data_IF_239082596596
#
_entry.id   IF_239082596596
#
_cell.length_a   1.000
_cell.length_b   1.000
_cell.length_c   1.000
_cell.angle_alpha   90.00
_cell.angle_beta   90.00
_cell.angle_gamma   90.00
#
_symmetry.space_group_name_H-M   'P 1'
#
loop_
_entity.id
_entity.type
_entity.pdbx_description
1 polymer ?
#
# COMPACT_ATOMS: atom_id res chain seq x y z
N UNK A 1 -17.30 -22.06 34.04
CA UNK A 1 -16.71 -22.65 33.09
C UNK A 1 -16.78 -21.45 31.78
N UNK A 2 -17.05 -20.07 31.67
CA UNK A 2 -17.07 -18.92 30.82
C UNK A 2 -15.71 -18.76 30.43
N UNK A 3 -14.48 -18.75 31.52
CA UNK A 3 -13.26 -18.60 31.21
C UNK A 3 -11.79 -18.73 30.18
N UNK A 4 -12.54 -20.03 29.99
CA UNK A 4 -11.67 -20.34 28.67
C UNK A 4 -11.89 -20.45 27.35
N UNK A 5 -13.11 -19.77 26.70
CA UNK A 5 -13.58 -19.78 25.30
C UNK A 5 -13.14 -18.00 25.08
N UNK A 6 -12.85 -16.87 25.92
CA UNK A 6 -12.22 -16.18 25.23
C UNK A 6 -10.87 -16.01 25.14
N UNK A 7 -10.00 -17.19 25.68
CA UNK A 7 -8.48 -17.08 25.30
C UNK A 7 -8.24 -17.90 24.24
N UNK A 8 -9.41 -18.78 23.81
CA UNK A 8 -9.44 -19.60 22.54
C UNK A 8 -9.69 -18.69 21.24
N UNK A 9 -10.28 -17.70 21.27
CA UNK A 9 -10.29 -16.71 20.68
C UNK A 9 -8.75 -16.07 20.18
N UNK A 10 -8.59 -15.29 20.95
CA UNK A 10 -7.29 -14.36 21.01
C UNK A 10 -6.21 -15.20 20.24
N UNK A 11 -6.23 -16.68 20.67
CA UNK A 11 -4.99 -17.28 20.05
C UNK A 11 -5.11 -18.04 18.75
N UNK A 12 -6.68 -17.80 17.98
CA UNK A 12 -6.89 -18.34 16.81
C UNK A 12 -7.05 -17.17 15.86
N UNK A 13 -6.59 -15.99 16.17
CA UNK A 13 -6.88 -14.52 15.34
C UNK A 13 -6.85 -14.32 13.93
N UNK A 14 -5.19 -15.13 13.99
CA UNK A 14 -4.81 -15.35 12.51
C UNK A 14 -5.41 -16.11 11.58
N UNK A 15 -6.03 -17.35 12.38
CA UNK A 15 -6.12 -18.44 11.28
C UNK A 15 -7.86 -18.24 10.69
N UNK A 16 -8.75 -17.28 12.11
CA UNK A 16 -9.98 -16.59 11.74
C UNK A 16 -9.79 -15.58 10.91
N UNK A 17 -9.18 -14.40 10.76
CA UNK A 17 -9.06 -13.97 10.20
C UNK A 17 -8.64 -13.90 8.58
N UNK A 18 -8.23 -14.86 8.38
CA UNK A 18 -7.95 -15.71 6.98
C UNK A 18 -8.87 -16.19 5.95
N UNK A 19 -10.20 -16.42 6.64
CA UNK A 19 -11.45 -16.69 6.41
C UNK A 19 -12.10 -15.98 6.25
N UNK A 20 -12.37 -14.33 5.46
CA UNK A 20 -13.13 -12.78 6.16
C UNK A 20 -14.70 -12.82 5.95
N UNK A 21 -14.99 -14.22 5.33
CA UNK A 21 -16.90 -14.28 5.65
C UNK A 21 -16.86 -14.92 7.09
N UNK A 22 -16.73 -15.92 6.84
CA UNK A 22 -16.62 -16.99 8.57
C UNK A 22 -16.12 -16.20 9.57
N UNK A 23 -15.44 -15.61 9.33
CA UNK A 23 -15.00 -14.24 11.02
C UNK A 23 -15.69 -13.10 10.50
N UNK A 24 -15.88 -12.27 9.94
CA UNK A 24 -17.14 -11.82 10.54
C UNK A 24 -18.42 -12.45 10.97
N UNK A 25 -18.68 -13.21 10.25
CA UNK A 25 -19.92 -13.65 10.90
C UNK A 25 -20.01 -14.40 12.41
N UNK A 26 -18.59 -14.68 12.55
CA UNK A 26 -18.37 -15.56 14.10
C UNK A 26 -18.53 -13.82 14.80
N UNK A 27 -17.75 -13.38 14.25
CA UNK A 27 -17.80 -11.89 15.21
C UNK A 27 -19.18 -10.62 15.35
N UNK A 28 -20.15 -11.13 14.42
CA UNK A 28 -21.52 -10.25 14.22
C UNK A 28 -22.10 -11.28 15.75
N UNK A 29 -22.05 -12.66 15.71
CA UNK A 29 -22.83 -13.36 16.13
C UNK A 29 -22.12 -13.38 17.69
N UNK A 30 -20.72 -13.34 18.04
CA UNK A 30 -20.61 -12.88 19.19
C UNK A 30 -20.42 -11.36 19.46
N UNK A 31 -20.76 -10.38 18.65
CA UNK A 31 -21.67 -9.26 19.36
C UNK A 31 -22.84 -9.34 20.01
N UNK A 32 -23.40 -10.19 19.16
CA UNK A 32 -25.01 -10.53 19.60
C UNK A 32 -24.95 -10.83 20.95
N UNK A 33 -23.89 -11.73 21.50
CA UNK A 33 -24.08 -12.42 22.93
C UNK A 33 -22.80 -11.54 23.53
N UNK A 34 -22.41 -10.59 23.09
CA UNK A 34 -21.52 -9.47 24.28
C UNK A 34 -21.71 -8.52 23.57
N UNK A 35 -22.73 -7.62 23.52
CA UNK A 35 -23.17 -6.43 23.02
C UNK A 35 -21.97 -5.06 24.07
N UNK A 36 -21.31 -5.69 24.83
CA UNK A 36 -20.72 -4.55 24.95
C UNK A 36 -19.06 -4.84 24.83
N UNK A 37 -18.68 -5.30 24.07
CA UNK A 37 -17.59 -5.54 23.82
C UNK A 37 -17.06 -5.19 22.60
N UNK A 38 -16.30 -3.82 23.00
CA UNK A 38 -15.60 -2.68 22.63
C UNK A 38 -14.57 -2.93 21.42
N UNK A 39 -13.80 -4.38 21.75
CA UNK A 39 -12.88 -4.68 21.67
C UNK A 39 -12.97 -5.62 20.47
N UNK A 40 -14.00 -6.30 20.54
CA UNK A 40 -14.63 -7.26 19.21
C UNK A 40 -15.35 -6.29 17.98
N UNK A 41 -16.22 -5.51 18.65
CA UNK A 41 -16.87 -4.51 17.91
C UNK A 41 -15.76 -3.76 17.22
N UNK A 42 -14.51 -3.43 17.71
CA UNK A 42 -13.13 -2.64 16.95
C UNK A 42 -12.50 -3.60 15.88
N UNK A 43 -12.44 -4.95 16.52
CA UNK A 43 -12.50 -5.86 15.09
C UNK A 43 -12.84 -6.17 14.25
N UNK A 44 -14.79 -5.70 14.20
CA UNK A 44 -15.54 -5.92 13.53
C UNK A 44 -15.61 -4.75 12.48
N UNK A 45 -15.43 -3.83 13.13
CA UNK A 45 -15.02 -2.62 11.84
C UNK A 45 -14.45 -2.93 11.44
N UNK A 46 -12.61 -3.48 11.89
CA UNK A 46 -11.73 -3.29 10.93
C UNK A 46 -11.85 -4.43 9.74
N UNK A 47 -12.41 -5.73 9.91
CA UNK A 47 -12.41 -6.86 9.26
C UNK A 47 -13.63 -6.29 7.97
N UNK A 48 -14.64 -5.26 8.43
CA UNK A 48 -15.53 -4.98 7.57
C UNK A 48 -14.80 -3.96 6.66
N UNK A 49 -14.52 -3.02 6.91
CA UNK A 49 -13.34 -1.91 6.11
C UNK A 49 -12.27 -3.06 5.25
N UNK A 50 -11.77 -4.13 5.54
CA UNK A 50 -10.92 -4.28 4.90
C UNK A 50 -11.20 -5.34 3.96
N UNK A 51 -12.44 -5.48 4.01
CA UNK A 51 -13.99 -6.45 3.10
C UNK A 51 -14.32 -5.34 2.19
N UNK A 52 -14.21 -3.83 1.97
CA UNK A 52 -14.63 -2.69 1.46
C UNK A 52 -16.25 -2.81 1.64
N UNK A 53 -16.83 -3.41 3.22
CA UNK A 53 -18.32 -3.14 3.54
C UNK A 53 -18.93 -1.97 4.35
N UNK A 54 -17.88 -0.94 3.63
CA UNK A 54 -18.12 0.52 4.52
C UNK A 54 -19.43 0.99 5.28
N UNK A 55 -20.16 0.67 4.88
CA UNK A 55 -21.75 0.74 5.73
C UNK A 55 -21.76 -0.23 6.89
N UNK A 56 -21.25 -0.95 6.74
CA UNK A 56 -20.86 -2.19 8.16
C UNK A 56 -20.14 -1.65 9.19
N UNK A 57 -18.75 -1.07 8.22
CA UNK A 57 -17.69 -0.66 9.34
C UNK A 57 -18.34 0.73 10.06
N UNK A 58 -18.77 1.72 9.79
CA UNK A 58 -19.57 2.40 9.62
C UNK A 58 -20.40 2.53 11.28
N UNK A 59 -21.53 1.21 10.55
CA UNK A 59 -22.40 0.77 11.93
C UNK A 59 -21.59 0.76 13.15
N UNK A 60 -20.70 -0.18 12.87
CA UNK A 60 -19.49 -0.57 13.95
C UNK A 60 -18.80 0.31 14.41
N UNK A 61 -18.14 2.02 13.73
CA UNK A 61 -17.60 2.51 14.81
C UNK A 61 -18.29 3.63 15.28
N UNK A 62 -20.20 3.61 14.44
CA UNK A 62 -20.74 4.62 15.55
C UNK A 62 -21.02 4.19 17.01
N UNK A 63 -20.94 2.26 17.08
CA UNK A 63 -21.17 2.08 18.28
C UNK A 63 -20.16 1.94 19.30
N UNK A 64 -19.80 2.39 18.70
CA UNK A 64 -18.21 2.90 19.55
C UNK A 64 -18.45 3.71 20.88
N UNK A 65 -17.95 3.46 22.80
CA UNK A 65 -18.37 4.50 23.52
C UNK A 65 -17.32 5.56 23.59
N UNK A 66 -16.18 5.19 22.88
CA UNK A 66 -15.03 6.17 22.46
C UNK A 66 -14.43 5.96 21.31
N UNK A 67 -14.65 7.43 20.03
CA UNK A 67 -14.37 7.16 18.59
C UNK A 67 -12.95 6.89 18.24
N UNK A 68 -12.83 5.59 17.37
CA UNK A 68 -11.53 5.21 17.02
C UNK A 68 -10.79 5.58 15.55
N UNK A 69 -10.55 6.88 15.97
CA UNK A 69 -10.60 7.69 15.05
C UNK A 69 -9.19 7.20 14.30
N UNK A 70 -8.46 6.31 13.94
CA UNK A 70 -7.58 5.48 13.22
C UNK A 70 -8.13 4.96 12.42
N UNK A 71 -9.71 3.97 12.78
CA UNK A 71 -10.90 3.58 11.96
C UNK A 71 -11.50 4.38 10.88
N UNK A 72 -11.62 5.54 11.84
CA UNK A 72 -12.45 6.67 10.85
C UNK A 72 -11.97 7.18 10.01
N UNK A 73 -10.27 7.45 9.86
CA UNK A 73 -9.73 7.63 9.18
C UNK A 73 -9.28 7.19 7.49
N UNK A 74 -9.28 5.80 8.10
CA UNK A 74 -9.86 4.79 6.70
C UNK A 74 -11.08 4.56 6.19
N UNK A 75 -11.90 4.97 6.98
CA UNK A 75 -12.79 4.72 6.19
C UNK A 75 -13.12 6.12 5.55
N UNK A 76 -12.76 7.39 5.95
CA UNK A 76 -13.01 8.46 5.15
C UNK A 76 -12.31 8.49 3.85
N UNK A 77 -10.80 8.08 3.89
CA UNK A 77 -10.22 7.75 2.64
C UNK A 77 -10.98 6.87 1.90
N UNK A 78 -11.32 5.58 2.30
CA UNK A 78 -12.23 4.82 1.67
C UNK A 78 -13.56 5.53 0.98
N UNK A 79 -13.51 5.87 1.64
CA UNK A 79 -14.93 6.72 0.96
C UNK A 79 -14.74 8.28 0.28
N UNK A 80 -13.35 8.28 -0.04
CA UNK A 80 -13.10 9.44 -0.93
C UNK A 80 -13.02 10.86 0.04
N UNK A 81 -13.03 10.89 1.27
CA UNK A 81 -13.15 12.13 2.02
C UNK A 81 -11.95 12.19 2.61
N UNK A 82 -11.09 13.10 1.79
CA UNK A 82 -9.76 13.07 2.45
C UNK A 82 -9.77 14.25 3.18
N UNK A 83 -10.16 15.00 3.72
CA UNK A 83 -10.35 16.49 4.72
C UNK A 83 -11.12 15.73 6.01
N UNK A 84 -11.82 14.80 5.86
CA UNK A 84 -12.28 14.24 6.98
C UNK A 84 -11.31 12.95 7.64
N UNK A 85 -10.43 12.35 6.50
CA UNK A 85 -9.42 11.41 7.39
C UNK A 85 -8.32 12.06 7.48
N UNK A 86 -8.05 13.52 6.84
CA UNK A 86 -6.93 14.33 7.43
C UNK A 86 -7.12 14.44 9.04
N UNK A 87 -8.39 15.13 9.36
CA UNK A 87 -9.08 15.11 10.58
C UNK A 87 -8.50 14.48 11.55
N UNK A 88 -9.39 13.32 11.39
CA UNK A 88 -9.10 11.85 11.83
C UNK A 88 -7.78 11.24 12.34
N UNK A 89 -7.11 11.66 11.38
CA UNK A 89 -5.54 10.83 11.57
C UNK A 89 -4.73 11.94 12.64
N UNK A 90 -5.26 13.25 12.79
CA UNK A 90 -4.77 13.96 13.44
C UNK A 90 -5.39 13.75 15.18
N UNK A 91 -6.31 13.71 15.32
CA UNK A 91 -6.62 13.48 16.66
C UNK A 91 -6.31 11.66 16.43
N UNK A 92 -6.09 10.98 15.82
CA UNK A 92 -5.24 9.71 16.50
C UNK A 92 -3.84 9.54 16.56
N UNK A 93 -3.56 10.26 16.19
CA UNK A 93 -1.73 11.21 16.34
C UNK A 93 -1.79 11.83 17.67
N UNK A 94 -2.94 12.86 17.89
CA UNK A 94 -2.83 13.46 19.35
C UNK A 94 -2.54 12.75 20.57
N UNK A 95 -3.42 11.04 20.01
CA UNK A 95 -4.04 10.13 21.36
C UNK A 95 -3.35 9.49 22.04
N UNK A 96 -1.55 9.26 20.91
CA UNK A 96 -0.31 8.46 21.09
C UNK A 96 1.05 9.09 21.34
N UNK A 97 1.91 8.04 22.09
CA UNK A 97 2.95 8.86 21.88
C UNK A 97 3.95 9.33 21.13
N UNK A 98 4.81 9.67 21.04
CA UNK A 98 5.61 10.69 19.95
C UNK A 98 6.17 10.14 19.28
N UNK A 99 6.91 8.59 19.66
CA UNK A 99 7.32 7.91 18.19
C UNK A 99 6.49 6.69 17.85
N UNK A 100 4.87 6.73 18.01
CA UNK A 100 4.19 6.47 17.64
C UNK A 100 3.46 7.03 16.59
N UNK A 101 3.53 8.17 16.89
CA UNK A 101 2.51 9.60 15.99
C UNK A 101 3.51 9.64 14.94
N UNK A 102 5.03 9.47 15.26
CA UNK A 102 5.97 9.58 14.31
C UNK A 102 5.77 8.42 12.87
N UNK A 103 5.69 7.34 13.44
CA UNK A 103 5.50 6.12 12.65
C UNK A 103 4.18 6.21 11.89
N UNK A 104 3.11 6.23 12.66
CA UNK A 104 1.75 6.86 12.09
C UNK A 104 1.50 8.19 10.50
N UNK A 105 2.42 8.82 11.01
CA UNK A 105 2.42 9.84 10.15
C UNK A 105 4.10 9.26 8.88
N UNK A 106 4.92 8.55 8.66
CA UNK A 106 5.40 8.19 7.48
C UNK A 106 5.21 7.56 7.12
N UNK A 107 4.18 6.05 7.37
CA UNK A 107 3.21 5.47 7.11
C UNK A 107 2.08 5.91 6.76
N UNK A 108 1.76 7.43 6.88
CA UNK A 108 0.46 8.06 5.73
C UNK A 108 1.59 8.29 4.44
N UNK A 109 2.81 8.82 4.87
CA UNK A 109 3.58 9.81 3.69
C UNK A 109 3.71 8.22 2.67
N UNK A 110 4.40 7.70 3.24
CA UNK A 110 4.44 6.24 2.50
C UNK A 110 3.03 5.87 1.43
N UNK A 111 2.05 5.60 2.33
CA UNK A 111 0.01 5.77 1.51
C UNK A 111 0.41 6.30 0.50
N UNK A 112 0.30 8.20 0.60
CA UNK A 112 0.38 9.07 -0.09
C UNK A 112 0.92 8.87 -1.34
N UNK A 113 2.15 8.48 -1.25
CA UNK A 113 3.32 8.34 -2.27
C UNK A 113 2.68 6.99 -3.38
N UNK A 114 2.36 6.22 -2.74
CA UNK A 114 1.70 5.37 -3.75
C UNK A 114 0.01 5.29 -4.31
N UNK A 115 -0.43 6.24 -3.68
CA UNK A 115 -1.78 6.72 -4.24
C UNK A 115 -1.86 7.59 -5.42
N UNK A 116 -1.32 6.86 -6.45
CA UNK A 116 -1.38 7.30 -7.79
C UNK A 116 -1.62 6.09 -8.61
N UNK A 117 -2.05 6.51 -9.96
CA UNK A 117 -1.73 5.68 -10.78
C UNK A 117 -0.51 5.55 -11.36
N UNK A 118 0.38 4.34 -12.07
CA UNK A 118 1.39 4.51 -12.37
C UNK A 118 2.22 5.60 -13.50
N UNK A 119 1.90 6.07 -14.22
CA UNK A 119 2.35 7.08 -14.85
C UNK A 119 1.74 8.40 -14.39
N UNK A 120 0.94 8.74 -13.29
CA UNK A 120 0.97 9.74 -12.42
C UNK A 120 1.64 10.21 -11.72
N UNK A 121 2.20 11.43 -11.31
CA UNK A 121 3.09 11.87 -10.12
C UNK A 121 2.20 11.86 -9.06
N UNK A 122 1.25 12.04 -8.92
CA UNK A 122 0.08 11.97 -7.19
C UNK A 122 0.87 13.35 -6.57
N UNK A 123 0.93 12.87 -5.82
CA UNK A 123 0.99 14.24 -4.42
C UNK A 123 2.38 14.65 -3.60
N UNK A 124 3.68 14.22 -5.13
CA UNK A 124 5.07 14.38 -4.18
C UNK A 124 5.12 15.51 -3.54
N UNK A 125 4.58 16.82 -3.76
CA UNK A 125 5.16 17.95 -2.84
C UNK A 125 4.38 18.19 -1.49
N UNK A 126 3.01 17.81 -1.43
CA UNK A 126 2.72 17.13 -0.07
C UNK A 126 3.23 16.54 0.56
N UNK A 127 3.77 14.83 -0.01
CA UNK A 127 4.72 13.78 0.02
C UNK A 127 6.03 14.48 1.08
N UNK A 128 6.75 15.09 0.29
CA UNK A 128 8.23 15.63 0.77
C UNK A 128 8.01 16.46 2.05
N UNK A 129 6.98 17.74 1.89
CA UNK A 129 6.40 18.46 2.80
C UNK A 129 6.08 17.96 4.17
N UNK A 130 5.32 16.59 3.99
CA UNK A 130 5.02 16.00 5.52
C UNK A 130 6.33 15.18 5.77
N UNK A 131 7.43 14.29 4.93
CA UNK A 131 8.56 13.97 4.95
C UNK A 131 9.31 14.77 6.27
N UNK A 132 9.71 16.51 5.40
CA UNK A 132 10.30 16.93 6.63
C UNK A 132 9.37 17.28 7.66
N UNK A 133 8.51 17.08 8.24
CA UNK A 133 8.00 17.12 9.05
C UNK A 133 7.84 15.82 10.41
N UNK A 134 8.69 14.82 10.24
CA UNK A 134 8.38 14.12 10.79
C UNK A 134 9.24 14.00 12.11
N UNK A 135 8.65 13.76 12.67
CA UNK A 135 9.22 14.20 14.07
C UNK A 135 10.18 12.55 14.48
N UNK A 136 11.28 12.09 13.78
CA UNK A 136 12.03 11.27 14.32
C UNK A 136 13.30 10.98 15.69
N UNK A 137 12.99 12.79 15.55
CA UNK A 137 14.54 12.74 16.87
C UNK A 137 14.74 11.78 17.83
N UNK A 138 13.56 12.15 18.46
CA UNK A 138 12.91 11.21 20.10
C UNK A 138 12.43 9.69 20.32
N UNK A 139 12.76 9.00 18.66
CA UNK A 139 12.84 7.59 18.84
C UNK A 139 14.04 6.95 19.43
N UNK A 140 13.45 6.28 20.19
CA UNK A 140 14.88 4.97 20.05
C UNK A 140 15.54 4.52 18.96
N UNK A 141 16.53 4.33 19.18
CA UNK A 141 17.72 3.94 18.36
C UNK A 141 17.40 3.27 17.04
N UNK A 142 16.87 1.97 16.97
CA UNK A 142 16.63 0.87 16.23
C UNK A 142 15.32 1.55 16.00
N UNK A 143 13.81 2.10 15.77
CA UNK A 143 13.21 2.95 15.39
C UNK A 143 13.47 3.93 15.07
N UNK A 144 14.38 4.92 15.32
CA UNK A 144 14.96 6.06 14.96
C UNK A 144 15.69 5.37 13.37
N UNK A 145 16.66 4.49 13.19
CA UNK A 145 17.02 3.43 12.35
C UNK A 145 16.39 3.82 11.07
N UNK A 146 15.29 2.45 11.52
CA UNK A 146 13.81 2.22 10.77
C UNK A 146 13.57 3.39 9.93
N UNK A 147 13.23 4.30 11.14
CA UNK A 147 12.54 5.55 10.34
C UNK A 147 13.81 6.31 9.14
N UNK A 148 14.65 6.54 9.19
CA UNK A 148 16.00 7.27 8.94
C UNK A 148 15.97 6.48 7.14
N UNK A 149 15.90 4.89 7.15
CA UNK A 149 15.32 3.96 5.93
C UNK A 149 14.63 4.58 5.32
N UNK A 150 13.43 4.33 5.88
CA UNK A 150 12.17 4.96 5.74
C UNK A 150 12.17 5.72 4.78
N UNK A 151 12.56 6.94 5.11
CA UNK A 151 12.81 8.68 4.99
C UNK A 151 13.21 8.31 3.47
N UNK A 152 14.83 7.91 3.35
CA UNK A 152 15.47 7.62 2.59
C UNK A 152 14.77 6.82 1.20
N UNK A 153 14.15 6.14 1.57
CA UNK A 153 13.39 5.31 0.52
C UNK A 153 12.36 5.97 -0.32
N UNK A 154 11.63 6.83 0.36
CA UNK A 154 10.60 7.26 -0.15
C UNK A 154 11.02 9.00 -0.93
N UNK A 155 12.20 9.59 -0.09
CA UNK A 155 12.81 10.21 -1.08
C UNK A 155 13.49 9.57 -2.70
N UNK A 156 14.11 8.79 -2.36
CA UNK A 156 14.71 7.65 -3.29
C UNK A 156 13.74 7.88 -4.63
N UNK A 157 12.51 7.35 -3.93
CA UNK A 157 11.18 7.03 -5.29
C UNK A 157 10.68 8.30 -5.69
N UNK A 158 10.69 9.49 -4.51
CA UNK A 158 10.37 10.66 -5.63
C UNK A 158 11.45 11.69 -6.70
N UNK A 159 12.51 11.03 -5.85
CA UNK A 159 13.45 11.62 -7.33
C UNK A 159 13.20 10.50 -8.44
N UNK A 160 13.31 9.34 -8.41
CA UNK A 160 12.81 8.09 -9.52
C UNK A 160 11.50 8.90 -10.65
N UNK A 161 10.46 9.58 -9.72
CA UNK A 161 9.33 9.88 -10.45
C UNK A 161 9.42 11.18 -10.81
N UNK A 162 10.58 12.05 -10.27
CA UNK A 162 10.75 13.66 -10.95
C UNK A 162 11.93 13.47 -11.99
N UNK A 163 12.19 12.05 -12.04
CA UNK A 163 13.39 11.93 -13.31
C UNK A 163 14.62 12.63 -13.05
N UNK A 164 15.19 12.54 -11.70
CA UNK A 164 15.99 13.50 -10.86
C UNK A 164 17.51 11.84 -10.87
N UNK A 165 17.83 11.41 -11.92
CA UNK A 165 18.60 10.03 -11.40
C UNK A 165 19.90 10.45 -10.71
N UNK A 166 20.82 11.88 -10.35
CA UNK A 166 21.83 11.77 -9.67
C UNK A 166 20.92 11.76 -8.32
N UNK A 167 20.04 12.53 -7.82
CA UNK A 167 19.49 12.36 -6.43
C UNK A 167 18.91 11.26 -6.00
N UNK A 168 18.32 10.33 -6.91
CA UNK A 168 18.24 8.96 -6.74
C UNK A 168 19.51 8.11 -6.59
N UNK A 169 20.49 8.53 -7.09
CA UNK A 169 21.90 7.80 -6.78
C UNK A 169 22.85 7.92 -5.43
N UNK A 170 22.26 9.46 -5.30
CA UNK A 170 23.58 9.76 -3.96
C UNK A 170 22.76 9.51 -2.52
N UNK A 171 21.18 9.45 -2.99
CA UNK A 171 20.29 8.98 -1.73
C UNK A 171 20.61 7.34 -1.44
N UNK A 172 21.18 6.68 -2.51
CA UNK A 172 21.48 5.33 -2.39
C UNK A 172 22.89 4.77 -1.66
N UNK A 173 23.64 5.76 -2.64
CA UNK A 173 24.95 5.95 -1.91
C UNK A 173 25.11 5.67 -0.48
N UNK A 174 24.31 6.89 -0.18
CA UNK A 174 24.14 7.55 1.54
C UNK A 174 23.65 5.83 2.07
N UNK A 175 22.22 5.50 1.58
CA UNK A 175 21.82 3.80 1.95
C UNK A 175 23.18 2.89 2.26
N UNK A 176 23.95 2.71 1.25
CA UNK A 176 25.01 1.84 1.08
C UNK A 176 25.85 1.95 1.93
N UNK A 177 26.36 3.41 2.30
CA UNK A 177 27.38 3.80 3.40
C UNK A 177 27.14 3.39 4.78
N UNK A 178 25.08 3.70 5.03
CA UNK A 178 24.82 3.45 6.40
C UNK A 178 24.53 1.89 5.97
N UNK A 179 24.35 1.14 5.72
CA UNK A 179 24.60 -0.33 5.65
C UNK A 179 26.00 -1.04 5.80
N UNK A 180 27.11 -0.23 5.58
CA UNK A 180 28.46 -0.84 5.58
C UNK A 180 28.73 -1.51 4.64
N UNK A 181 28.15 -1.64 3.29
CA UNK A 181 28.16 -2.21 2.34
C UNK A 181 27.20 -3.06 1.78
N UNK A 182 27.41 -3.81 0.50
CA UNK A 182 26.55 -4.66 0.08
C UNK A 182 25.18 -4.56 0.62
N UNK A 183 23.69 -4.45 0.45
CA UNK A 183 22.66 -4.55 1.38
C UNK A 183 21.39 -4.74 -0.24
N UNK A 184 20.63 -6.07 0.09
CA UNK A 184 19.63 -6.29 -0.44
C UNK A 184 19.07 -5.03 -1.10
N UNK A 185 18.33 -4.30 -0.03
CA UNK A 185 17.74 -3.11 -0.31
C UNK A 185 18.12 -1.56 -1.51
N UNK A 186 19.87 -1.76 -1.34
CA UNK A 186 20.45 -0.57 -2.69
C UNK A 186 20.55 -1.51 -3.83
N UNK A 187 20.62 -2.56 -3.81
CA UNK A 187 20.69 -3.42 -5.03
C UNK A 187 19.36 -3.36 -5.58
N UNK A 188 18.28 -3.59 -4.86
CA UNK A 188 17.02 -3.21 -5.40
C UNK A 188 16.70 -1.64 -6.29
N UNK A 189 17.09 -0.91 -5.24
CA UNK A 189 16.55 0.50 -5.47
C UNK A 189 17.52 0.84 -6.82
N UNK A 190 18.91 0.20 -6.86
CA UNK A 190 19.49 0.34 -8.07
C UNK A 190 18.56 -0.02 -9.30
N UNK A 191 18.31 -1.59 -9.45
CA UNK A 191 17.30 -2.30 -10.30
C UNK A 191 15.96 -1.33 -11.00
N UNK A 192 15.64 -0.48 -9.96
CA UNK A 192 14.24 0.12 -10.00
C UNK A 192 15.12 1.34 -10.73
N UNK A 193 15.65 1.79 -10.57
CA UNK A 193 16.47 3.18 -11.18
C UNK A 193 16.81 3.13 -12.48
N UNK A 194 17.74 2.00 -12.75
CA UNK A 194 17.70 1.60 -14.27
C UNK A 194 16.48 1.55 -14.78
N UNK A 195 15.69 0.76 -14.26
CA UNK A 195 14.84 0.27 -15.43
C UNK A 195 13.44 1.32 -15.39
N UNK A 196 13.25 2.63 -14.67
CA UNK A 196 13.20 3.47 -14.47
C UNK A 196 13.07 5.09 -15.36
N UNK A 197 14.27 4.89 -14.93
CA UNK A 197 14.81 6.10 -15.72
C UNK A 197 15.67 6.45 -17.07
N UNK A 198 16.51 4.93 -17.44
CA UNK A 198 16.91 4.42 -18.63
C UNK A 198 15.49 4.59 -20.03
N UNK A 199 15.62 5.51 -20.46
CA UNK A 199 14.83 5.89 -21.70
C UNK A 199 14.40 4.66 -22.69
N UNK A 200 13.24 4.85 -23.30
CA UNK A 200 12.81 3.65 -23.85
C UNK A 200 13.25 2.98 -25.33
N UNK A 201 14.20 4.08 -25.56
CA UNK A 201 14.86 3.94 -27.04
C UNK A 201 16.52 3.40 -26.50
N UNK A 202 16.87 3.18 -25.59
CA UNK A 202 17.66 2.93 -25.46
C UNK A 202 18.30 1.54 -25.64
N UNK A 203 19.28 1.11 -25.99
CA UNK A 203 19.94 -0.27 -25.71
C UNK A 203 20.40 -0.52 -24.74
N UNK A 204 20.12 0.05 -23.37
CA UNK A 204 19.98 -0.71 -22.34
C UNK A 204 19.35 -0.85 -21.43
N UNK A 205 17.61 -0.79 -22.07
CA UNK A 205 16.74 -1.07 -22.17
C UNK A 205 16.37 -2.17 -21.64
N UNK A 206 17.04 -3.37 -22.40
CA UNK A 206 16.96 -4.40 -23.01
C UNK A 206 17.43 -5.57 -21.31
N UNK A 207 18.46 -4.74 -21.45
CA UNK A 207 19.36 -4.94 -20.20
C UNK A 207 19.14 -4.91 -18.67
N UNK A 208 18.36 -3.86 -18.45
CA UNK A 208 17.44 -3.02 -17.24
C UNK A 208 16.17 -4.45 -16.95
N UNK A 209 15.57 -4.47 -17.97
CA UNK A 209 14.44 -5.17 -18.00
C UNK A 209 14.34 -6.70 -17.55
N UNK A 210 15.98 -7.15 -18.13
CA UNK A 210 16.76 -8.51 -17.93
C UNK A 210 17.24 -8.85 -16.51
N UNK A 211 18.01 -7.82 -16.14
CA UNK A 211 18.30 -7.58 -14.74
C UNK A 211 17.21 -7.55 -13.72
N UNK A 212 15.93 -6.75 -13.72
CA UNK A 212 14.89 -6.58 -13.35
C UNK A 212 14.16 -8.32 -13.54
N UNK A 213 13.77 -8.58 -14.70
CA UNK A 213 13.46 -9.90 -14.41
C UNK A 213 14.17 -11.41 -13.71
N UNK A 214 15.41 -10.84 -13.36
CA UNK A 214 16.23 -11.96 -12.87
C UNK A 214 16.17 -11.54 -11.12
N UNK A 215 15.98 -10.45 -10.95
CA UNK A 215 15.17 -9.75 -9.52
C UNK A 215 14.28 -10.40 -8.84
N UNK A 216 12.83 -9.97 -9.76
CA UNK A 216 11.68 -10.53 -9.47
C UNK A 216 11.59 -11.68 -9.53
N UNK A 217 12.58 -12.60 -10.14
CA UNK A 217 12.35 -14.65 -9.68
C UNK A 217 13.04 -14.74 -8.82
N UNK A 218 14.11 -14.20 -8.21
CA UNK A 218 14.74 -14.52 -7.05
C UNK A 218 14.16 -13.82 -5.77
N UNK A 219 13.16 -12.92 -5.86
CA UNK A 219 13.08 -12.12 -4.72
C UNK A 219 11.73 -13.04 -3.97
N UNK A 220 11.82 -13.68 -2.60
CA UNK A 220 11.47 -14.56 -1.62
C UNK A 220 9.87 -13.81 -1.45
N UNK A 221 9.88 -12.80 -0.95
CA UNK A 221 9.08 -11.98 -0.19
C UNK A 221 7.95 -11.05 -1.56
N UNK A 222 6.81 -11.58 -0.78
CA UNK A 222 5.75 -11.77 -1.63
C UNK A 222 5.34 -10.49 -2.52
N UNK A 223 5.22 -9.07 -1.66
CA UNK A 223 5.29 -7.64 -1.44
C UNK A 223 6.11 -7.05 -2.52
N UNK A 224 6.79 -7.46 -2.06
CA UNK A 224 8.47 -6.80 -3.03
C UNK A 224 8.56 -7.47 -4.29
N UNK A 225 8.01 -8.85 -4.51
CA UNK A 225 8.28 -9.62 -5.62
C UNK A 225 7.17 -8.97 -6.74
N UNK A 226 6.19 -9.15 -6.13
CA UNK A 226 4.85 -8.30 -7.00
C UNK A 226 5.33 -6.62 -7.42
N UNK A 227 6.05 -6.16 -5.85
CA UNK A 227 5.74 -4.36 -6.95
C UNK A 227 7.22 -4.16 -7.50
N UNK A 228 8.36 -5.34 -7.53
CA UNK A 228 9.14 -5.21 -8.56
C UNK A 228 8.77 -5.69 -9.89
N UNK A 229 7.70 -6.82 -9.82
CA UNK A 229 6.87 -7.24 -10.74
C UNK A 229 5.90 -6.54 -11.76
N UNK A 230 5.27 -5.89 -11.07
CA UNK A 230 4.62 -4.58 -11.38
C UNK A 230 5.51 -2.88 -12.25
N UNK A 231 7.10 -2.84 -11.48
CA UNK A 231 7.58 -2.26 -12.26
C UNK A 231 8.28 -2.60 -13.33
N UNK A 232 8.37 -3.93 -13.57
CA UNK A 232 8.49 -4.86 -14.91
C UNK A 232 7.70 -4.31 -15.78
N UNK A 233 6.56 -4.70 -15.45
CA UNK A 233 5.40 -4.35 -16.34
C UNK A 233 4.78 -3.57 -16.86
N UNK A 234 5.25 -1.96 -16.25
CA UNK A 234 5.24 -0.04 -16.41
C UNK A 234 5.97 -0.07 -17.60
N UNK A 235 7.33 -1.02 -17.43
CA UNK A 235 8.57 -0.75 -18.48
C UNK A 235 8.04 -0.97 -19.91
N UNK A 236 7.64 -2.29 -19.38
CA UNK A 236 7.32 -3.33 -20.61
C UNK A 236 6.16 -2.81 -22.01
N UNK A 237 5.42 -2.32 -20.83
CA UNK A 237 3.94 -2.26 -21.52
C UNK A 237 3.28 -1.44 -22.54
N UNK A 238 4.77 -0.81 -22.85
CA UNK A 238 4.91 0.49 -24.09
C UNK A 238 5.92 -0.47 -25.20
N UNK A 239 6.91 -1.23 -24.86
CA UNK A 239 8.03 -1.79 -25.93
C UNK A 239 7.80 -3.17 -26.28
N UNK A 240 7.01 -4.29 -25.14
CA UNK A 240 7.18 -5.36 -24.77
C UNK A 240 5.98 -5.96 -24.58
N UNK A 241 4.56 -6.20 -25.11
CA UNK A 241 3.15 -6.27 -24.68
C UNK A 241 3.69 -7.59 -24.57
N UNK A 242 3.72 -9.02 -24.71
CA UNK A 242 3.86 -10.04 -24.52
C UNK A 242 4.71 -10.43 -23.02
N UNK A 243 5.96 -9.79 -23.25
CA UNK A 243 6.54 -9.58 -21.64
C UNK A 243 5.92 -9.24 -20.63
N UNK A 244 4.92 -8.14 -20.92
CA UNK A 244 3.86 -7.58 -20.09
C UNK A 244 2.96 -8.65 -19.34
N UNK A 245 2.49 -9.14 -20.60
CA UNK A 245 0.99 -10.01 -20.39
C UNK A 245 1.95 -11.36 -19.69
N UNK A 246 3.00 -12.16 -19.91
CA UNK A 246 3.17 -13.23 -19.36
C UNK A 246 4.24 -12.73 -17.57
N UNK A 247 4.62 -11.58 -17.24
CA UNK A 247 4.85 -10.89 -15.95
C UNK A 247 3.41 -10.91 -15.60
N UNK A 248 2.70 -10.06 -16.22
CA UNK A 248 1.49 -10.35 -15.40
C UNK A 248 0.72 -11.45 -14.78
N UNK A 249 0.54 -12.36 -15.56
CA UNK A 249 -0.12 -13.91 -15.38
C UNK A 249 1.06 -14.31 -13.89
N UNK A 250 2.27 -14.40 -14.36
CA UNK A 250 3.05 -14.80 -13.16
C UNK A 250 2.65 -14.72 -11.92
N UNK A 251 2.90 -13.16 -11.78
CA UNK A 251 1.94 -12.02 -10.44
C UNK A 251 0.72 -12.32 -10.41
N UNK A 252 -0.22 -12.70 -10.92
CA UNK A 252 -1.61 -12.82 -10.57
C UNK A 252 -1.99 -14.53 -9.59
N UNK A 253 -0.82 -15.31 -9.76
CA UNK A 253 -1.18 -16.80 -9.32
C UNK A 253 -0.52 -16.18 -7.63
N UNK A 254 0.61 -15.07 -7.63
CA UNK A 254 1.07 -14.93 -6.16
C UNK A 254 -0.29 -14.65 -4.77
N UNK A 255 -0.22 -15.22 -4.08
CA UNK A 255 -1.26 -14.97 -2.87
C UNK A 255 -0.81 -13.98 -1.81
N UNK A 256 -1.66 -12.59 -2.56
CA UNK A 256 -1.22 -11.04 -1.77
C UNK A 256 -1.98 -11.47 -0.40
N UNK A 257 -1.16 -10.83 0.66
CA UNK A 257 -1.65 -10.99 1.55
C UNK A 257 -2.60 -9.50 1.86
N UNK A 258 -4.13 -9.90 1.31
CA UNK A 258 -5.12 -8.69 1.62
C UNK A 258 -5.49 -8.20 3.25
N UNK A 259 -5.29 -8.79 3.92
CA UNK A 259 -5.18 -7.76 5.18
C UNK A 259 -4.05 -6.56 5.45
N UNK A 260 -3.08 -6.92 4.76
CA UNK A 260 -2.28 -5.24 4.56
C UNK A 260 -2.25 -4.49 3.35
N UNK A 261 -2.23 -2.98 3.83
CA UNK A 261 -2.67 -2.17 2.63
C UNK A 261 -1.98 -2.74 1.56
N UNK A 262 -0.72 -2.78 1.55
CA UNK A 262 0.14 -3.02 0.67
C UNK A 262 -0.09 -3.48 -0.65
N UNK A 263 -0.66 -4.89 0.09
CA UNK A 263 -1.22 -6.17 -0.78
C UNK A 263 -2.30 -5.91 -1.66
N UNK A 264 -3.38 -4.94 -0.95
CA UNK A 264 -4.98 -4.38 -1.80
C UNK A 264 -4.26 -3.33 -2.54
N UNK A 265 -3.25 -2.63 -2.36
CA UNK A 265 -3.21 -1.62 -3.33
C UNK A 265 -2.58 -2.57 -4.69
N UNK A 266 -1.04 -3.35 -4.24
CA UNK A 266 -0.40 -3.89 -5.29
C UNK A 266 -1.51 -5.07 -6.10
N UNK A 267 -2.89 -5.26 -5.24
CA UNK A 267 -3.86 -6.08 -5.85
C UNK A 267 -4.65 -5.39 -7.23
N UNK A 268 -4.88 -3.85 -6.63
CA UNK A 268 -5.39 -2.56 -7.60
C UNK A 268 -4.69 -2.96 -8.43
N UNK A 269 -3.38 -2.53 -8.63
CA UNK A 269 -2.51 -1.90 -9.86
C UNK A 269 -2.50 -3.62 -10.48
N UNK A 270 -2.43 -4.38 -9.94
CA UNK A 270 -2.59 -5.73 -11.16
C UNK A 270 -4.21 -5.47 -11.92
N UNK A 271 -4.94 -5.36 -11.27
CA UNK A 271 -6.48 -5.41 -12.57
C UNK A 271 -6.29 -3.85 -13.25
N UNK A 272 -5.65 -3.21 -13.14
CA UNK A 272 -5.19 -1.83 -13.55
C UNK A 272 -4.07 -2.21 -15.01
N UNK A 273 -3.31 -2.44 -14.83
CA UNK A 273 -2.38 -2.89 -15.42
C UNK A 273 -3.33 -4.57 -16.36
N UNK A 274 -3.95 -5.02 -15.96
CA UNK A 274 -4.54 -5.98 -16.60
C UNK A 274 -5.62 -5.13 -17.62
N UNK A 275 -6.31 -3.89 -17.73
CA UNK A 275 -6.97 -2.91 -18.12
C UNK A 275 -5.98 -2.61 -19.15
N UNK A 276 -4.86 -2.04 -19.31
CA UNK A 276 -4.17 -1.45 -20.26
C UNK A 276 -3.76 -2.15 -21.16
N UNK A 277 -3.29 -3.87 -20.92
CA UNK A 277 -2.96 -4.53 -21.57
C UNK A 277 -3.86 -5.47 -22.21
N UNK A 278 -5.07 -5.15 -21.78
CA UNK A 278 -6.43 -6.18 -22.37
C UNK A 278 -7.81 -4.84 -23.24
N UNK A 279 -6.99 -4.67 -24.23
CA UNK A 279 -8.29 -3.18 -24.39
C UNK A 279 -9.49 -3.98 -24.43
N UNK A 280 -9.79 -4.87 -24.59
CA UNK A 280 -11.36 -5.21 -25.21
C UNK A 280 -12.27 -5.38 -24.10
N UNK A 281 -11.34 -5.94 -22.25
CA UNK A 281 -11.98 -6.28 -21.42
C UNK A 281 -11.73 -4.69 -20.43
N UNK A 282 -10.97 -3.36 -20.79
CA UNK A 282 -10.50 -2.40 -20.07
C UNK A 282 -11.32 -1.78 -19.28
N UNK A 283 -12.47 -1.44 -19.42
CA UNK A 283 -13.32 -0.65 -18.87
C UNK A 283 -13.90 -1.82 -17.63
N UNK A 284 -14.50 -2.90 -17.96
CA UNK A 284 -14.57 -4.06 -16.78
C UNK A 284 -12.92 -4.07 -16.00
N UNK A 285 -12.27 -4.11 -16.15
CA UNK A 285 -10.79 -4.57 -15.18
C UNK A 285 -10.56 -3.00 -14.44
N UNK A 286 -10.90 -1.85 -15.47
CA UNK A 286 -10.66 -0.41 -14.45
C UNK A 286 -11.66 -0.34 -13.07
N UNK A 287 -13.10 -0.74 -14.04
CA UNK A 287 -13.98 -0.99 -12.67
C UNK A 287 -13.67 -1.48 -11.20
N UNK A 288 -13.03 -2.85 -11.66
CA UNK A 288 -12.39 -3.44 -11.00
C UNK A 288 -11.37 -2.98 -10.16
N UNK A 289 -10.34 -2.70 -10.69
CA UNK A 289 -9.61 -2.24 -10.12
C UNK A 289 -9.30 -0.72 -9.70
N UNK A 290 -10.91 0.18 -9.60
CA UNK A 290 -11.11 1.34 -9.08
C UNK A 290 -11.64 1.25 -7.87
N UNK A 291 -13.01 0.11 -7.94
CA UNK A 291 -13.08 -0.38 -6.46
C UNK A 291 -12.13 -0.82 -5.80
N UNK A 292 -10.94 -1.93 -6.23
CA UNK A 292 -9.74 -2.13 -5.30
C UNK A 292 -9.07 -0.86 -4.53
N UNK A 293 -8.85 -0.34 -5.25
CA UNK A 293 -7.80 1.40 -4.83
C UNK A 293 -8.59 2.00 -3.70
N UNK A 294 -10.10 2.08 -3.75
CA UNK A 294 -11.12 2.33 -2.51
C UNK A 294 -10.24 1.46 -1.55
N UNK A 295 -10.86 0.29 -1.82
CA UNK A 295 -10.45 -1.07 -0.42
C UNK A 295 -8.89 -0.77 -0.28
N UNK A 296 -8.27 -0.50 -1.05
CA UNK A 296 -6.66 0.10 -0.53
C UNK A 296 -6.73 0.76 0.20
N UNK A 297 -7.57 2.00 0.36
CA UNK A 297 -7.47 3.41 1.38
C UNK A 297 -6.67 4.77 0.19
N UNK A 298 -6.93 4.39 -0.98
CA UNK A 298 -5.84 5.00 -2.58
C UNK A 298 -7.09 5.74 -2.97
N UNK A 299 -7.70 6.85 -2.37
CA UNK A 299 -8.70 7.30 -2.90
C UNK A 299 -8.17 8.31 -4.27
N UNK A 300 -6.95 9.10 -4.25
CA UNK A 300 -6.53 9.97 -5.61
C UNK A 300 -6.49 8.85 -6.66
N UNK A 301 -5.96 7.53 -6.37
CA UNK A 301 -5.88 6.74 -7.50
C UNK A 301 -6.91 6.28 -7.97
N UNK A 302 -8.34 5.81 -7.14
CA UNK A 302 -9.40 5.40 -7.66
C UNK A 302 -10.03 6.52 -8.46
N UNK A 303 -10.12 8.01 -7.93
CA UNK A 303 -10.53 8.89 -8.44
C UNK A 303 -9.89 9.36 -9.89
N UNK A 304 -8.68 9.13 -10.30
CA UNK A 304 -7.93 9.34 -11.56
C UNK A 304 -8.30 8.27 -12.12
N UNK A 305 -8.50 7.04 -12.18
CA UNK A 305 -9.38 5.92 -12.92
C UNK A 305 -10.70 5.89 -13.05
N UNK A 306 -11.25 6.67 -12.42
CA UNK A 306 -12.74 6.86 -12.56
C UNK A 306 -12.99 7.76 -13.41
N UNK A 307 -12.20 8.62 -13.86
CA UNK A 307 -11.79 10.24 -14.55
C UNK A 307 -11.74 9.50 -15.54
N UNK A 308 -10.44 8.51 -15.65
CA UNK A 308 -10.20 8.13 -17.00
C UNK A 308 -11.56 6.85 -17.80
N UNK A 309 -12.25 6.20 -16.71
CA UNK A 309 -13.37 5.23 -17.17
C UNK A 309 -14.34 6.45 -18.30
N UNK A 310 -14.72 7.25 -17.71
CA UNK A 310 -15.55 8.42 -17.92
C UNK A 310 -15.07 9.27 -19.31
N UNK A 311 -13.61 9.44 -19.79
CA UNK A 311 -13.42 9.92 -21.11
C UNK A 311 -13.16 8.82 -21.61
N UNK A 312 -13.25 7.45 -21.88
CA UNK A 312 -13.25 6.36 -22.43
C UNK A 312 -14.51 5.60 -22.87
N UNK A 313 -15.79 5.97 -22.06
CA UNK A 313 -16.83 6.13 -22.71
C UNK A 313 -17.52 6.99 -23.85
#
# INVERSE_FOLDING_TARGET
>A
MVKIRSNSLSNNKSAILAQSAAAATLLDDALHLLPDAQQLRTMAAKLALDRAEFSIAESYLQDLDEPNDRLLARLHRSQGNVSAAEEAEQRARASVCQAEAAQMHLSRMAALLDDRLPDELGALDEVEKGLSKAKIGDMEDQQKRSAIVLVAILKHRIAILRRQPETAAEIRQDLLELAGGEDPLTERLEHIESIMLTDYDSSKRMEAESSMRRLVGRTAEILQRVSLGLTLIQSQARTNIPGALTTLENLQSLPLPMDLPAGRRLDALLWYWRGELEPEKRNAYWREAAQRFRRAECPRAARSLTERLHKSL
#
